data_IF_597603258522
#
_entry.id   IF_597603258522
#
_cell.length_a   1.000
_cell.length_b   1.000
_cell.length_c   1.000
_cell.angle_alpha   90.00
_cell.angle_beta   90.00
_cell.angle_gamma   90.00
#
_symmetry.space_group_name_H-M   'P 1'
#
loop_
_entity.id
_entity.type
_entity.pdbx_description
1 polymer ?
#
# COMPACT_ATOMS: atom_id res chain seq x y z
N UNK A 1 -10.53 10.96 -11.03
CA UNK A 1 -9.91 10.37 -9.65
C UNK A 1 -9.21 10.82 -8.26
N UNK A 2 -10.34 11.43 -8.20
CA UNK A 2 -10.23 12.14 -6.65
C UNK A 2 -11.55 10.98 -5.66
N UNK A 3 -12.11 10.37 -6.27
CA UNK A 3 -13.01 9.85 -5.25
C UNK A 3 -12.63 8.59 -4.71
N UNK A 4 -11.61 8.09 -5.30
CA UNK A 4 -10.67 6.46 -4.18
C UNK A 4 -10.03 7.28 -3.15
N UNK A 5 -9.38 8.96 -3.48
CA UNK A 5 -8.72 9.29 -2.05
C UNK A 5 -9.52 9.77 -1.55
N UNK A 6 -10.74 10.64 -1.66
CA UNK A 6 -11.74 11.05 -0.37
C UNK A 6 -12.15 9.29 0.26
N UNK A 7 -12.80 8.28 -0.60
CA UNK A 7 -12.99 7.05 0.27
C UNK A 7 -12.30 6.53 1.03
N UNK A 8 -10.71 6.68 0.73
CA UNK A 8 -9.64 6.49 1.13
C UNK A 8 -9.71 7.51 2.91
N UNK A 9 -9.70 8.27 2.53
CA UNK A 9 -9.12 9.22 3.53
C UNK A 9 -10.52 9.64 4.70
N UNK A 10 -12.12 9.16 4.31
CA UNK A 10 -13.32 8.65 4.84
C UNK A 10 -12.56 7.23 5.92
N UNK A 11 -12.26 6.17 4.68
CA UNK A 11 -12.29 5.22 5.94
C UNK A 11 -11.25 5.50 6.99
N UNK A 12 -10.11 6.10 6.41
CA UNK A 12 -9.00 6.47 7.72
C UNK A 12 -9.64 7.65 8.65
N UNK A 13 -10.85 7.61 8.61
CA UNK A 13 -11.17 8.88 10.09
C UNK A 13 -10.99 9.82 9.55
N UNK A 14 -11.75 10.27 8.49
CA UNK A 14 -12.08 11.38 7.32
C UNK A 14 -10.53 12.02 7.48
N UNK A 15 -9.33 12.00 7.29
CA UNK A 15 -7.92 12.26 7.38
C UNK A 15 -8.15 13.55 5.92
N UNK A 16 -7.51 14.47 6.52
CA UNK A 16 -7.59 15.48 5.28
C UNK A 16 -6.03 14.94 4.27
N UNK A 17 -7.05 15.30 3.34
CA UNK A 17 -6.30 14.46 1.95
C UNK A 17 -4.92 15.16 1.92
N UNK A 18 -4.15 16.40 2.04
CA UNK A 18 -3.10 16.66 2.74
C UNK A 18 -2.00 16.24 3.17
N UNK A 19 -1.86 15.08 3.75
CA UNK A 19 -1.68 13.86 4.01
C UNK A 19 -1.71 12.48 3.60
N UNK A 20 -2.10 12.73 2.52
CA UNK A 20 -2.59 11.41 1.70
C UNK A 20 -1.59 11.74 0.34
N UNK A 21 -0.53 10.86 0.03
CA UNK A 21 -0.11 10.62 -1.03
C UNK A 21 -0.69 10.15 -2.52
N UNK A 22 -0.47 10.91 -3.43
CA UNK A 22 -1.24 10.52 -4.87
C UNK A 22 -1.09 8.67 -4.97
N UNK A 23 -2.48 8.52 -5.58
CA UNK A 23 -2.58 6.89 -5.76
C UNK A 23 -1.16 6.81 -7.03
N UNK A 24 -0.81 5.40 -6.47
CA UNK A 24 0.14 4.81 -7.45
C UNK A 24 -0.23 3.94 -7.95
N UNK A 25 0.14 3.67 -9.16
CA UNK A 25 0.15 2.13 -9.75
C UNK A 25 1.28 1.13 -9.93
N UNK A 26 0.65 -0.16 -9.47
CA UNK A 26 1.54 -0.79 -9.55
C UNK A 26 1.03 -2.32 -10.45
N UNK A 27 2.53 -2.47 -11.25
CA UNK A 27 1.92 -3.85 -12.60
C UNK A 27 2.99 -4.61 -12.00
N UNK A 28 2.71 -6.14 -11.89
CA UNK A 28 3.55 -6.55 -12.00
C UNK A 28 3.50 -8.11 -13.36
N UNK A 29 4.22 -8.46 -13.54
CA UNK A 29 4.22 -9.80 -14.26
C UNK A 29 4.70 -10.91 -13.85
N UNK A 30 4.48 -12.02 -14.66
CA UNK A 30 5.38 -13.53 -13.89
C UNK A 30 6.78 -13.52 -13.53
N UNK A 31 7.52 -12.41 -13.87
CA UNK A 31 9.06 -12.36 -13.59
C UNK A 31 9.10 -11.09 -12.27
N UNK A 32 8.31 -10.79 -11.60
CA UNK A 32 8.43 -9.19 -11.05
C UNK A 32 7.60 -9.35 -9.86
N UNK A 33 8.87 -9.89 -8.62
CA UNK A 33 8.58 -9.48 -7.25
C UNK A 33 8.49 -8.62 -6.65
N UNK A 34 8.09 -7.67 -5.43
CA UNK A 34 8.55 -6.59 -4.36
C UNK A 34 9.05 -7.83 -3.70
N UNK A 35 10.25 -7.89 -3.16
CA UNK A 35 10.93 -8.27 -2.15
C UNK A 35 9.96 -7.53 -0.77
N UNK A 36 10.69 -8.74 0.44
CA UNK A 36 10.02 -7.84 1.39
C UNK A 36 10.26 -6.66 2.10
N UNK A 37 9.54 -5.67 2.15
CA UNK A 37 9.95 -4.41 2.61
C UNK A 37 9.23 -3.84 3.60
N UNK A 38 9.81 -2.85 4.26
CA UNK A 38 8.92 -1.53 5.29
C UNK A 38 8.70 -0.73 4.36
N UNK A 39 7.15 0.08 3.96
CA UNK A 39 7.02 1.33 4.05
C UNK A 39 7.46 2.28 5.15
N UNK A 40 7.80 3.59 5.06
CA UNK A 40 8.70 4.02 6.18
C UNK A 40 7.58 5.85 6.63
N UNK A 41 6.30 5.07 6.46
CA UNK A 41 5.03 5.96 6.14
C UNK A 41 4.05 5.74 7.38
N UNK A 42 2.93 6.95 7.51
CA UNK A 42 2.83 6.58 9.40
C UNK A 42 1.15 5.36 9.29
N UNK A 43 0.61 5.76 7.68
CA UNK A 43 -0.77 4.74 7.69
C UNK A 43 -0.40 4.22 5.68
N UNK A 44 -0.28 3.10 5.74
CA UNK A 44 -0.74 2.64 4.16
C UNK A 44 -1.74 1.88 3.86
N UNK A 45 -2.61 2.13 2.81
CA UNK A 45 -3.58 1.39 1.94
C UNK A 45 -2.33 0.84 1.51
N UNK A 46 -2.06 -0.23 1.20
CA UNK A 46 -1.58 -1.04 0.24
C UNK A 46 -2.17 -2.40 -0.48
N UNK A 47 -2.72 -2.98 -1.72
CA UNK A 47 -3.17 -4.06 -2.06
C UNK A 47 -1.71 -4.62 -2.40
N UNK A 48 -1.35 -5.81 -0.99
CA UNK A 48 -0.30 -6.04 -0.77
C UNK A 48 -1.07 -8.56 -1.02
N UNK A 49 0.01 -8.79 -2.00
CA UNK A 49 0.07 -10.06 -2.32
C UNK A 49 1.36 -10.77 -1.82
N UNK A 50 1.08 -11.82 -0.60
CA UNK A 50 2.38 -12.13 -0.21
C UNK A 50 2.02 -14.00 -0.47
N UNK A 51 3.01 -14.30 -0.85
CA UNK A 51 2.85 -16.40 -0.82
C UNK A 51 4.96 -16.38 -0.43
N UNK A 52 5.01 -17.19 0.01
CA UNK A 52 6.23 -17.48 0.64
C UNK A 52 7.72 -17.63 -0.15
N UNK A 53 8.74 -17.35 1.21
CA UNK A 53 10.08 -18.31 1.03
C UNK A 53 11.04 -17.87 2.36
N UNK A 54 10.28 -17.04 3.35
CA UNK A 54 11.60 -16.94 4.47
C UNK A 54 10.30 -16.39 5.99
N UNK A 55 9.09 -16.44 6.06
CA UNK A 55 8.20 -16.36 7.80
C UNK A 55 7.49 -17.87 7.31
N UNK A 56 7.73 -18.42 8.26
CA UNK A 56 7.18 -19.72 8.35
C UNK A 56 5.63 -19.47 9.18
N UNK A 57 5.23 -18.65 9.15
CA UNK A 57 3.87 -18.00 9.62
C UNK A 57 3.54 -16.71 9.56
N UNK A 58 2.55 -16.80 8.36
CA UNK A 58 2.45 -15.12 7.95
C UNK A 58 0.96 -15.05 7.01
N UNK A 59 0.47 -13.64 7.47
CA UNK A 59 -1.12 -14.34 6.68
C UNK A 59 -1.12 -13.76 5.30
N UNK A 60 -1.71 -14.16 4.20
CA UNK A 60 -2.21 -14.32 3.11
C UNK A 60 -3.31 -14.06 2.44
N UNK A 61 -3.49 -12.93 1.47
CA UNK A 61 -4.67 -12.41 1.01
C UNK A 61 -4.63 -12.97 -0.72
N UNK A 62 -5.90 -13.07 -1.13
CA UNK A 62 -5.87 -13.14 -2.41
C UNK A 62 -6.29 -12.03 -2.96
N UNK A 63 -5.01 -11.73 -4.20
CA UNK A 63 -5.64 -10.35 -4.93
C UNK A 63 -7.43 -10.87 -5.73
N UNK A 64 -8.22 -9.90 -5.19
CA UNK A 64 -9.56 -10.19 -5.43
C UNK A 64 -9.74 -8.26 -5.91
N UNK A 65 -10.29 -8.93 -7.16
CA UNK A 65 -10.83 -7.30 -7.42
C UNK A 65 -11.90 -6.67 -6.77
N UNK A 66 -11.57 -5.43 -6.78
CA UNK A 66 -12.20 -4.41 -6.01
C UNK A 66 -12.24 -3.67 -4.40
N UNK A 67 -11.57 -5.11 -3.89
CA UNK A 67 -10.89 -5.33 -2.21
C UNK A 67 -10.05 -4.35 -2.05
N UNK A 68 -9.69 -4.00 -1.29
CA UNK A 68 -8.48 -3.57 -0.69
C UNK A 68 -7.46 -3.59 0.91
N UNK A 69 -6.89 -3.84 1.20
CA UNK A 69 -6.18 -3.76 2.51
C UNK A 69 -5.74 -2.85 3.44
N UNK A 70 -5.79 -2.68 4.32
CA UNK A 70 -5.21 -1.55 4.90
C UNK A 70 -4.58 -2.09 6.14
N UNK A 71 -3.19 -1.11 6.89
CA UNK A 71 -2.77 -1.34 7.66
C UNK A 71 -1.39 0.10 8.45
N UNK A 72 -1.54 -0.24 9.83
CA UNK A 72 -0.72 1.35 10.25
C UNK A 72 0.51 0.44 10.09
N UNK A 73 1.58 0.94 9.41
CA UNK A 73 3.41 0.71 9.24
C UNK A 73 3.76 1.14 10.96
N UNK A 74 3.37 1.85 11.29
CA UNK A 74 4.03 2.69 12.88
C UNK A 74 3.20 1.89 13.88
N UNK A 75 3.67 1.93 15.36
CA UNK A 75 2.93 1.76 16.19
C UNK A 75 2.49 2.72 17.25
N UNK A 76 1.48 2.61 18.49
CA UNK A 76 1.05 4.27 18.91
C UNK A 76 2.33 5.20 19.24
N UNK A 77 3.57 4.57 19.30
CA UNK A 77 4.67 5.78 19.61
C UNK A 77 5.06 6.10 18.12
N UNK A 78 4.39 5.60 17.21
CA UNK A 78 5.24 6.34 15.76
C UNK A 78 6.61 5.71 15.17
N UNK A 79 6.91 4.55 15.94
CA UNK A 79 7.61 3.97 15.56
C UNK A 79 7.21 2.40 14.31
N UNK A 80 8.24 2.48 13.43
CA UNK A 80 7.89 1.34 12.34
C UNK A 80 7.42 0.03 13.01
N UNK A 81 6.86 -0.78 12.87
CA UNK A 81 5.97 -1.94 13.72
C UNK A 81 6.95 -2.74 12.21
N UNK A 82 7.28 -4.32 13.23
CA UNK A 82 8.18 -5.12 12.18
C UNK A 82 6.99 -6.25 12.11
N UNK A 83 5.77 -6.17 12.59
CA UNK A 83 4.54 -7.00 12.45
C UNK A 83 3.84 -6.72 10.84
N UNK A 84 4.34 -5.53 10.10
CA UNK A 84 3.00 -5.00 9.21
C UNK A 84 4.64 -4.95 7.92
N UNK A 85 5.60 -5.87 7.89
CA UNK A 85 6.71 -6.38 6.78
C UNK A 85 5.42 -7.42 6.38
N UNK A 86 5.89 -6.75 4.57
CA UNK A 86 5.25 -7.52 3.49
C UNK A 86 5.46 -7.47 2.09
N UNK A 87 5.04 -8.45 1.45
CA UNK A 87 6.01 -8.60 0.17
C UNK A 87 4.64 -8.48 -1.11
N UNK A 88 4.93 -8.29 -2.84
CA UNK A 88 4.38 -8.16 -3.74
C UNK A 88 4.66 -9.39 -4.55
N UNK A 89 3.71 -10.47 -4.11
CA UNK A 89 4.07 -11.82 -4.93
C UNK A 89 4.22 -11.69 -6.60
N UNK A 90 4.63 -12.53 -7.82
CA UNK A 90 4.01 -12.37 -8.90
C UNK A 90 2.80 -13.31 -8.75
N UNK A 91 2.32 -12.66 -9.82
CA UNK A 91 1.14 -13.53 -10.33
C UNK A 91 1.10 -15.47 -11.04
N UNK A 92 0.52 -16.07 -10.24
CA UNK A 92 0.84 -17.52 -10.80
C UNK A 92 0.05 -17.68 -12.51
N UNK A 93 0.42 -18.51 -13.42
CA UNK A 93 0.37 -18.46 -14.16
C UNK A 93 0.62 -17.74 -15.06
N UNK A 94 1.36 -17.24 -15.45
CA UNK A 94 1.64 -15.85 -16.52
C UNK A 94 0.66 -15.16 -16.49
N UNK A 95 0.00 -14.88 -15.31
CA UNK A 95 -1.35 -13.52 -15.43
C UNK A 95 -0.61 -12.37 -15.06
N UNK A 96 -1.69 -11.58 -15.53
CA UNK A 96 -1.58 -10.12 -14.85
C UNK A 96 -1.58 -9.43 -13.84
N UNK A 97 -1.01 -8.82 -12.39
CA UNK A 97 -1.01 -8.42 -11.31
C UNK A 97 -1.35 -6.65 -11.18
N UNK A 98 -2.39 -5.89 -10.94
CA UNK A 98 -2.50 -4.39 -11.31
C UNK A 98 -2.90 -4.56 -9.83
N UNK A 99 -2.15 -3.90 -8.73
CA UNK A 99 -2.18 -2.86 -7.77
C UNK A 99 -2.42 -1.38 -7.41
N UNK A 100 -3.40 -0.67 -6.63
CA UNK A 100 -3.62 0.43 -6.29
C UNK A 100 -2.85 0.83 -5.01
N UNK A 101 -1.85 1.88 -4.67
CA UNK A 101 -1.40 1.93 -2.93
C UNK A 101 -1.60 3.47 -3.26
N UNK A 102 -1.86 3.87 -1.71
CA UNK A 102 -1.71 4.94 -1.68
C UNK A 102 -1.00 5.04 0.00
N UNK A 103 -0.05 6.32 0.50
CA UNK A 103 0.40 6.65 1.51
C UNK A 103 0.41 7.15 2.36
N UNK A 104 -0.54 7.46 3.64
CA UNK A 104 -0.54 8.52 4.64
C UNK A 104 0.97 9.01 5.34
N UNK A 105 0.73 10.35 5.59
CA UNK A 105 2.21 10.86 5.96
C UNK A 105 1.71 11.01 7.19
N UNK A 106 2.81 11.65 8.01
CA UNK A 106 2.25 12.03 9.49
C UNK A 106 2.61 13.79 9.23
N UNK A 107 3.06 14.34 8.43
CA UNK A 107 2.84 15.45 7.56
C UNK A 107 2.22 16.00 6.54
N UNK A 108 1.72 17.26 6.21
CA UNK A 108 1.13 17.69 5.23
C UNK A 108 2.42 17.66 3.91
N UNK A 109 1.30 17.68 3.04
CA UNK A 109 2.62 17.45 1.30
C UNK A 109 2.31 18.47 0.93
N UNK A 110 3.47 19.20 0.54
CA UNK A 110 2.81 20.30 -0.10
C UNK A 110 2.99 20.35 -1.44
N UNK A 111 2.17 21.51 -1.66
CA UNK A 111 1.15 21.31 -3.19
C UNK A 111 2.33 21.20 -4.41
N UNK A 112 3.17 21.67 -4.23
CA UNK A 112 4.28 21.26 -5.18
C UNK A 112 4.84 19.68 -5.47
N UNK A 113 4.33 18.64 -5.38
CA UNK A 113 4.68 17.73 -5.16
C UNK A 113 3.89 16.69 -5.25
N UNK A 114 2.72 17.26 -5.37
CA UNK A 114 1.36 16.77 -6.26
C UNK A 114 1.05 16.84 -7.66
N UNK A 115 1.78 17.84 -8.32
CA UNK A 115 1.80 18.20 -9.86
C UNK A 115 2.73 17.40 -10.46
N UNK A 116 3.60 16.41 -10.16
CA UNK A 116 4.64 16.13 -11.13
C UNK A 116 4.01 14.08 -11.36
N UNK A 117 2.27 13.78 -11.33
CA UNK A 117 2.08 12.74 -11.66
C UNK A 117 1.06 12.93 -12.56
N UNK A 118 0.72 12.95 -13.56
CA UNK A 118 0.08 13.12 -14.90
C UNK A 118 0.76 12.12 -16.05
#
# INVERSE_FOLDING_TARGET
>A
MKCIEERSARFQGNLDLEYLEPLQVVKYTSEQEIPFHKSAHAKSCDILVSDEKSMKSGLRFRPTSENSIFWYNVDEQGKGDVSTYHAGRPPKDGGLKIGLNTWTRSKKITTKKRKDVM
#
